data_IF_493789571106
#
_entry.id   IF_493789571106
#
_cell.length_a   1.000
_cell.length_b   1.000
_cell.length_c   1.000
_cell.angle_alpha   90.00
_cell.angle_beta   90.00
_cell.angle_gamma   90.00
#
_symmetry.space_group_name_H-M   'P 1'
#
loop_
_entity.id
_entity.type
_entity.pdbx_description
1 polymer ?
#
# COMPACT_ATOMS: atom_id res chain seq x y z
N UNK A 1 34.47 -20.73 -3.07
CA UNK A 1 33.57 -21.52 -4.23
C UNK A 1 32.46 -21.78 -3.04
N UNK A 2 32.41 -22.02 -1.73
CA UNK A 2 31.11 -22.02 -0.82
C UNK A 2 30.26 -21.36 -1.26
N UNK A 3 30.95 -19.89 -0.95
CA UNK A 3 29.95 -18.54 -0.80
C UNK A 3 29.25 -18.28 -2.75
N UNK A 4 29.82 -19.27 -3.55
CA UNK A 4 29.21 -18.55 -4.71
C UNK A 4 28.18 -19.54 -5.20
N UNK A 5 28.47 -20.92 -4.92
CA UNK A 5 27.16 -22.06 -4.81
C UNK A 5 26.09 -21.37 -4.50
N UNK A 6 26.28 -20.73 -3.29
CA UNK A 6 25.08 -20.15 -2.13
C UNK A 6 24.31 -19.11 -2.93
N UNK A 7 25.08 -18.47 -3.63
CA UNK A 7 24.75 -17.07 -3.95
C UNK A 7 23.96 -17.77 -5.47
N UNK A 8 24.10 -18.96 -6.66
CA UNK A 8 23.45 -19.15 -7.47
C UNK A 8 22.60 -20.30 -7.28
N UNK A 9 22.58 -20.81 -5.78
CA UNK A 9 21.34 -21.50 -5.60
C UNK A 9 20.17 -20.30 -5.05
N UNK A 10 20.44 -19.34 -4.59
CA UNK A 10 19.53 -18.00 -3.77
C UNK A 10 19.23 -17.51 -5.33
N UNK A 11 19.74 -16.70 -6.13
CA UNK A 11 19.67 -16.62 -7.04
C UNK A 11 18.47 -17.42 -8.41
N UNK A 12 19.04 -19.16 -8.07
CA UNK A 12 17.66 -19.69 -8.89
C UNK A 12 16.45 -19.82 -8.44
N UNK A 13 16.19 -19.90 -7.23
CA UNK A 13 15.17 -19.81 -6.22
C UNK A 13 14.02 -18.78 -6.58
N UNK A 14 15.33 -17.57 -7.08
CA UNK A 14 14.65 -16.17 -7.17
C UNK A 14 13.90 -16.03 -8.54
N UNK A 15 14.72 -16.94 -9.60
CA UNK A 15 14.32 -16.39 -10.99
C UNK A 15 13.10 -17.82 -10.80
N UNK A 16 13.03 -18.84 -10.40
CA UNK A 16 12.45 -19.70 -10.63
C UNK A 16 10.99 -19.18 -10.26
N UNK A 17 11.36 -18.87 -8.62
CA UNK A 17 10.01 -17.48 -8.02
C UNK A 17 9.52 -16.50 -9.12
N UNK A 18 10.07 -15.72 -9.45
CA UNK A 18 9.98 -14.55 -10.37
C UNK A 18 9.42 -15.45 -11.84
N UNK A 19 9.46 -16.45 -11.69
CA UNK A 19 9.11 -17.14 -13.35
C UNK A 19 7.57 -17.94 -13.33
N UNK A 20 7.46 -18.75 -11.55
CA UNK A 20 6.29 -19.06 -11.30
C UNK A 20 5.32 -18.12 -10.90
N UNK A 21 5.59 -16.38 -10.33
CA UNK A 21 4.89 -15.54 -10.44
C UNK A 21 4.32 -15.02 -11.23
N UNK A 22 5.60 -14.95 -12.06
CA UNK A 22 4.90 -14.88 -14.06
C UNK A 22 4.15 -15.19 -14.71
N UNK A 23 4.26 -16.54 -14.55
CA UNK A 23 3.25 -18.21 -14.80
C UNK A 23 1.79 -17.96 -14.14
N UNK A 24 1.59 -17.85 -12.90
CA UNK A 24 0.68 -17.64 -12.42
C UNK A 24 -0.01 -16.56 -12.55
N UNK A 25 0.79 -15.07 -13.00
CA UNK A 25 -0.25 -14.04 -13.72
C UNK A 25 -0.12 -14.15 -14.82
N UNK A 26 0.19 -14.94 -15.60
CA UNK A 26 -0.35 -15.53 -17.08
C UNK A 26 -1.25 -16.32 -17.03
N UNK A 27 -1.38 -17.58 -16.15
CA UNK A 27 -2.49 -18.04 -15.90
C UNK A 27 -4.24 -17.17 -15.06
N UNK A 28 -3.29 -16.21 -14.29
CA UNK A 28 -4.59 -15.06 -14.12
C UNK A 28 -5.11 -14.37 -15.51
N UNK A 29 -4.22 -13.86 -16.20
CA UNK A 29 -4.31 -12.76 -16.76
C UNK A 29 -5.91 -13.49 -18.34
N UNK A 30 -5.06 -14.85 -18.43
CA UNK A 30 -6.07 -15.70 -19.09
C UNK A 30 -7.64 -15.97 -18.54
N UNK A 31 -7.72 -16.23 -17.12
CA UNK A 31 -8.53 -16.67 -16.82
C UNK A 31 -9.46 -15.26 -15.73
N UNK A 32 -9.11 -13.99 -15.70
CA UNK A 32 -9.54 -13.05 -15.17
C UNK A 32 -10.36 -12.58 -15.68
N UNK A 33 -10.51 -12.39 -17.09
CA UNK A 33 -12.04 -12.61 -17.61
C UNK A 33 -12.82 -13.40 -18.55
N UNK A 34 -13.53 -13.69 -16.81
CA UNK A 34 -14.36 -15.12 -17.20
C UNK A 34 -14.93 -15.20 -18.70
N UNK A 35 -14.66 -15.83 -19.52
CA UNK A 35 -14.99 -16.51 -20.72
C UNK A 35 -16.54 -16.49 -20.60
N UNK A 36 -17.53 -16.00 -20.33
CA UNK A 36 -18.94 -15.68 -19.36
C UNK A 36 -19.38 -17.02 -20.20
N UNK A 37 -19.83 -18.17 -20.08
CA UNK A 37 -20.92 -18.94 -20.65
C UNK A 37 -22.57 -18.40 -20.80
N UNK A 38 -23.40 -19.36 -21.63
CA UNK A 38 -24.42 -18.60 -21.78
C UNK A 38 -25.50 -19.11 -20.63
N UNK A 39 -25.50 -20.43 -19.70
CA UNK A 39 -25.43 -20.07 -18.56
C UNK A 39 -25.46 -19.80 -17.86
N UNK A 40 -25.22 -18.05 -17.91
CA UNK A 40 -24.75 -17.24 -16.50
C UNK A 40 -25.56 -15.97 -16.84
N UNK A 41 -26.62 -15.99 -17.97
CA UNK A 41 -27.35 -14.51 -18.16
C UNK A 41 -28.39 -14.44 -17.26
N UNK A 42 -28.40 -13.52 -16.15
CA UNK A 42 -28.84 -13.41 -15.25
C UNK A 42 -29.63 -11.64 -15.70
N UNK A 43 -30.97 -11.57 -15.42
CA UNK A 43 -31.64 -10.26 -15.83
C UNK A 43 -31.79 -9.27 -14.48
N UNK A 44 -31.42 -10.12 -13.49
CA UNK A 44 -30.99 -8.92 -12.70
C UNK A 44 -29.98 -7.70 -12.71
N UNK A 45 -30.61 -6.79 -12.78
CA UNK A 45 -29.72 -5.17 -13.09
C UNK A 45 -28.24 -5.23 -12.34
N UNK A 46 -28.08 -5.18 -11.08
CA UNK A 46 -26.96 -5.74 -10.49
C UNK A 46 -25.73 -6.22 -10.92
N UNK A 47 -26.20 -7.30 -11.22
CA UNK A 47 -25.66 -8.41 -11.73
C UNK A 47 -25.16 -8.12 -13.01
N UNK A 48 -25.80 -7.39 -13.98
CA UNK A 48 -25.37 -7.32 -15.53
C UNK A 48 -24.19 -5.79 -15.21
N UNK A 49 -24.66 -4.93 -14.39
CA UNK A 49 -23.72 -3.46 -14.20
C UNK A 49 -22.16 -4.39 -13.63
N UNK A 50 -22.57 -5.50 -12.71
CA UNK A 50 -21.09 -5.49 -12.27
C UNK A 50 -20.51 -6.26 -13.23
N UNK A 51 -21.05 -7.01 -14.30
CA UNK A 51 -20.38 -7.76 -15.50
C UNK A 51 -20.12 -6.74 -16.21
N UNK A 52 -20.98 -5.34 -16.57
CA UNK A 52 -20.22 -4.46 -17.66
C UNK A 52 -19.28 -3.94 -17.02
N UNK A 53 -19.32 -3.28 -15.37
CA UNK A 53 -17.93 -2.82 -15.03
C UNK A 53 -16.58 -3.91 -15.20
N UNK A 54 -16.82 -5.17 -15.03
CA UNK A 54 -16.13 -5.73 -15.43
C UNK A 54 -15.26 -6.28 -16.82
N UNK A 55 -16.20 -6.24 -17.53
CA UNK A 55 -15.56 -6.23 -19.23
C UNK A 55 -15.09 -4.79 -19.68
N UNK A 56 -15.05 -3.81 -19.19
CA UNK A 56 -14.67 -2.28 -19.00
C UNK A 56 -13.63 -2.18 -18.18
N UNK A 57 -12.87 -2.95 -17.21
CA UNK A 57 -11.69 -2.66 -16.20
C UNK A 57 -12.76 -1.73 -15.44
N UNK A 58 -13.60 -1.30 -15.07
CA UNK A 58 -13.91 -0.02 -14.04
C UNK A 58 -13.93 -1.21 -12.75
N UNK A 59 -12.93 -1.32 -12.26
CA UNK A 59 -13.00 -2.16 -10.98
C UNK A 59 -13.34 -1.79 -9.86
N UNK A 60 -13.39 -0.12 -9.50
CA UNK A 60 -13.81 0.46 -8.79
C UNK A 60 -15.03 0.45 -8.66
N UNK A 61 -15.69 0.76 -9.68
CA UNK A 61 -16.93 1.14 -9.94
C UNK A 61 -17.86 -0.33 -9.40
N UNK A 62 -17.11 -1.25 -9.99
CA UNK A 62 -17.52 -2.86 -9.60
C UNK A 62 -17.47 -2.91 -8.28
N UNK A 63 -16.19 -2.36 -7.37
CA UNK A 63 -16.04 -2.35 -6.25
C UNK A 63 -17.52 -1.77 -5.12
N UNK A 64 -17.37 -0.64 -6.05
CA UNK A 64 -18.61 -0.18 -4.83
C UNK A 64 -19.91 -0.65 -4.84
N UNK A 65 -20.59 -0.90 -6.28
CA UNK A 65 -21.73 -2.29 -5.92
C UNK A 65 -21.70 -3.10 -5.81
N UNK A 66 -20.30 -4.01 -5.13
CA UNK A 66 -20.33 -4.91 -4.43
C UNK A 66 -20.45 -4.36 -2.75
N UNK A 67 -19.77 -3.46 -2.34
CA UNK A 67 -19.85 -3.13 -1.07
C UNK A 67 -21.24 -2.44 -0.82
N UNK A 68 -21.85 -2.33 -1.68
CA UNK A 68 -23.56 -1.62 -1.20
C UNK A 68 -24.76 -2.59 -1.12
N UNK A 69 -24.13 -3.70 -2.06
CA UNK A 69 -24.88 -4.76 -1.90
C UNK A 69 -24.82 -5.83 -1.53
N UNK A 70 -23.36 -6.18 -0.85
CA UNK A 70 -23.18 -7.59 -0.21
C UNK A 70 -24.41 -7.94 0.46
N UNK A 71 -24.95 -7.19 1.42
CA UNK A 71 -25.78 -7.97 2.43
C UNK A 71 -27.20 -8.37 1.11
N UNK A 72 -27.59 -7.69 0.79
CA UNK A 72 -28.53 -8.19 0.18
C UNK A 72 -28.53 -9.37 -0.54
N UNK A 73 -27.34 -9.88 -1.28
CA UNK A 73 -27.44 -11.01 -1.72
C UNK A 73 -26.75 -12.30 -0.75
N UNK A 74 -26.21 -11.64 0.11
CA UNK A 74 -25.88 -12.78 1.48
C UNK A 74 -27.21 -13.48 1.87
N UNK A 75 -28.54 -12.40 1.79
CA UNK A 75 -29.51 -13.00 2.39
C UNK A 75 -30.76 -13.20 1.44
N UNK A 76 -30.26 -13.28 0.00
CA UNK A 76 -31.34 -14.16 -0.72
C UNK A 76 -32.09 -15.36 -0.33
N UNK A 77 -33.41 -15.29 -0.44
CA UNK A 77 -33.66 -17.05 -0.50
C UNK A 77 -33.61 -17.92 -1.37
N UNK A 78 -33.52 -19.28 -0.62
CA UNK A 78 -33.28 -20.26 -1.64
C UNK A 78 -33.43 -20.45 -3.21
N UNK A 79 -35.05 -20.21 -3.12
CA UNK A 79 -34.89 -19.73 -4.69
C UNK A 79 -34.38 -18.87 -5.99
N UNK A 80 -33.57 -17.96 -5.17
CA UNK A 80 -32.68 -16.99 -5.48
C UNK A 80 -30.91 -17.34 -5.65
N UNK A 81 -30.67 -18.50 -5.25
CA UNK A 81 -29.41 -19.06 -4.97
C UNK A 81 -28.30 -18.45 -6.38
N UNK A 82 -28.68 -19.14 -7.68
CA UNK A 82 -28.17 -18.65 -8.78
C UNK A 82 -27.88 -17.08 -8.63
N UNK A 83 -28.70 -16.06 -8.38
CA UNK A 83 -28.01 -15.06 -8.58
C UNK A 83 -27.40 -14.74 -7.40
N UNK A 84 -27.16 -14.82 -6.11
CA UNK A 84 -25.98 -15.09 -5.05
C UNK A 84 -24.91 -15.93 -5.73
N UNK A 85 -24.99 -16.72 -6.20
CA UNK A 85 -23.80 -17.65 -6.69
C UNK A 85 -23.08 -16.44 -7.77
N UNK A 86 -23.85 -15.97 -8.75
CA UNK A 86 -23.38 -15.42 -9.78
C UNK A 86 -22.62 -13.88 -9.21
N UNK A 87 -23.64 -13.19 -8.61
CA UNK A 87 -22.84 -11.87 -7.26
C UNK A 87 -21.31 -12.31 -6.51
N UNK A 88 -21.71 -13.43 -5.92
CA UNK A 88 -20.41 -14.09 -4.83
C UNK A 88 -18.98 -14.24 -6.12
N UNK A 89 -19.67 -15.18 -6.92
CA UNK A 89 -18.58 -15.36 -7.94
C UNK A 89 -18.05 -14.58 -8.61
N UNK A 90 -18.30 -13.42 -9.84
CA UNK A 90 -18.10 -12.30 -9.49
C UNK A 90 -17.17 -11.10 -8.50
N UNK A 91 -17.41 -10.76 -7.54
CA UNK A 91 -17.18 -10.35 -6.42
C UNK A 91 -15.64 -10.58 -6.17
N UNK A 92 -15.85 -12.22 -6.22
CA UNK A 92 -14.21 -12.63 -6.11
C UNK A 92 -13.17 -12.33 -7.48
N UNK A 93 -14.03 -12.23 -8.13
CA UNK A 93 -13.15 -11.82 -9.43
C UNK A 93 -12.24 -10.73 -9.51
N UNK A 94 -13.38 -9.67 -8.95
CA UNK A 94 -13.06 -7.90 -8.67
C UNK A 94 -12.58 -8.05 -8.07
N UNK A 95 -11.92 -8.53 -6.49
CA UNK A 95 -11.17 -8.63 -5.65
C UNK A 95 -9.81 -9.41 -5.98
N UNK A 96 -9.96 -10.25 -6.77
CA UNK A 96 -8.37 -10.46 -7.49
C UNK A 96 -7.97 -9.81 -8.34
N UNK A 97 -8.69 -9.28 -9.30
CA UNK A 97 -8.35 -7.99 -10.40
C UNK A 97 -7.68 -6.65 -9.65
N UNK A 98 -8.29 -6.53 -8.26
CA UNK A 98 -7.63 -5.88 -7.43
C UNK A 98 -6.80 -6.12 -6.55
N UNK A 99 -5.97 -7.23 -6.38
CA UNK A 99 -5.06 -8.26 -5.51
C UNK A 99 -5.88 -7.83 -4.10
N UNK A 100 -6.86 -8.03 -3.90
CA UNK A 100 -7.36 -8.10 -2.38
C UNK A 100 -7.58 -9.77 -2.63
N UNK A 101 -6.82 -10.62 -2.20
CA UNK A 101 -6.43 -12.02 -2.28
C UNK A 101 -7.52 -12.53 -0.98
N UNK A 102 -7.12 -12.06 -0.10
CA UNK A 102 -8.50 -12.33 1.16
C UNK A 102 -9.77 -12.35 0.98
N UNK A 103 -10.31 -11.30 0.17
CA UNK A 103 -11.72 -11.33 -0.04
C UNK A 103 -12.00 -11.84 -1.37
N UNK A 104 -11.14 -12.28 -2.31
CA UNK A 104 -11.19 -12.58 -3.26
C UNK A 104 -11.60 -14.56 -2.79
N UNK A 105 -10.80 -14.82 -2.03
CA UNK A 105 -11.11 -16.34 -1.47
C UNK A 105 -12.39 -16.72 -0.57
N UNK A 106 -12.56 -15.63 0.60
CA UNK A 106 -13.68 -15.45 1.00
C UNK A 106 -14.82 -15.21 -0.01
N UNK A 107 -14.97 -14.79 -0.82
CA UNK A 107 -16.46 -14.59 -1.94
C UNK A 107 -16.29 -15.60 -2.48
N UNK A 108 -15.52 -16.44 -3.24
CA UNK A 108 -15.65 -17.78 -3.79
C UNK A 108 -15.88 -19.14 -3.02
N UNK A 109 -15.41 -18.59 -1.75
CA UNK A 109 -15.88 -19.70 -0.87
C UNK A 109 -17.16 -19.95 -0.68
N UNK A 110 -17.67 -18.43 -0.37
CA UNK A 110 -19.42 -18.37 0.14
C UNK A 110 -20.28 -18.79 -1.01
N UNK A 111 -19.99 -18.70 -2.28
CA UNK A 111 -20.23 -18.73 -3.17
C UNK A 111 -20.45 -20.19 -3.46
N UNK A 112 -19.56 -20.90 -3.00
CA UNK A 112 -20.07 -22.58 -3.13
C UNK A 112 -21.14 -22.95 -2.48
N UNK A 113 -21.83 -22.38 -1.32
CA UNK A 113 -22.91 -22.57 -0.56
C UNK A 113 -24.40 -22.83 -1.64
N UNK A 114 -24.21 -22.03 -2.74
CA UNK A 114 -25.14 -21.43 -3.96
C UNK A 114 -25.31 -22.10 -4.68
N UNK A 115 -24.05 -23.02 -4.95
CA UNK A 115 -24.63 -24.02 -6.72
C UNK A 115 -24.37 -25.47 -6.13
N UNK A 116 -25.23 -26.18 -6.95
CA UNK A 116 -24.96 -27.59 -6.67
C UNK A 116 -24.52 -28.27 -8.23
N UNK A 117 -24.06 -27.82 -9.06
CA UNK A 117 -23.57 -28.15 -10.18
C UNK A 117 -21.95 -28.19 -10.08
N UNK A 118 -21.85 -29.47 -10.00
CA UNK A 118 -20.29 -29.87 -9.85
C UNK A 118 -19.40 -29.54 -10.73
N UNK A 119 -19.52 -28.92 -12.00
CA UNK A 119 -18.47 -28.21 -12.87
C UNK A 119 -18.12 -26.80 -12.11
N UNK A 120 -19.25 -25.91 -11.24
CA UNK A 120 -19.14 -24.96 -10.86
C UNK A 120 -18.25 -25.13 -9.60
N UNK A 121 -18.59 -26.08 -9.00
CA UNK A 121 -17.71 -26.38 -7.16
C UNK A 121 -16.40 -26.52 -8.14
N UNK A 122 -16.37 -27.66 -8.98
CA UNK A 122 -14.43 -27.78 -9.06
C UNK A 122 -14.36 -26.53 -9.41
N UNK A 123 -14.59 -25.68 -10.51
CA UNK A 123 -14.15 -23.90 -10.38
C UNK A 123 -13.79 -23.23 -9.82
N UNK A 124 -14.64 -23.04 -8.64
CA UNK A 124 -14.51 -22.38 -7.65
C UNK A 124 -13.30 -23.12 -6.80
N UNK A 125 -13.57 -24.21 -6.56
CA UNK A 125 -12.25 -24.95 -5.43
C UNK A 125 -11.05 -24.88 -6.29
N UNK A 126 -10.93 -24.56 -7.99
CA UNK A 126 -9.67 -24.27 -8.37
C UNK A 126 -9.32 -22.24 -7.62
N UNK A 127 -10.35 -21.74 -8.03
CA UNK A 127 -10.11 -20.43 -7.92
C UNK A 127 -9.42 -20.19 -6.35
N UNK A 128 -10.23 -20.78 -5.69
CA UNK A 128 -10.13 -20.57 -3.93
C UNK A 128 -8.46 -21.42 -3.72
N UNK A 129 -8.04 -22.48 -4.34
CA UNK A 129 -6.95 -22.96 -4.11
C UNK A 129 -5.74 -22.03 -4.59
N UNK A 130 -5.62 -21.67 -5.78
CA UNK A 130 -5.45 -20.68 -6.59
C UNK A 130 -4.81 -19.38 -6.05
N UNK A 131 -6.02 -18.65 -4.92
CA UNK A 131 -5.71 -17.91 -4.90
C UNK A 131 -5.18 -18.20 -3.03
N UNK A 132 -4.86 -18.92 -2.49
CA UNK A 132 -4.68 -19.67 -1.21
C UNK A 132 -2.61 -19.27 -1.39
N UNK A 133 -2.46 -20.27 -2.45
CA UNK A 133 -1.15 -19.96 -2.76
C UNK A 133 -0.53 -18.73 -2.58
N UNK A 134 -0.94 -17.48 -3.40
CA UNK A 134 -1.11 -15.98 -3.68
C UNK A 134 -0.81 -15.53 -2.01
N UNK A 135 -1.57 -16.11 -0.98
CA UNK A 135 -2.13 -15.20 -0.14
C UNK A 135 -0.99 -15.73 1.15
N UNK A 136 -0.47 -17.13 1.45
CA UNK A 136 0.53 -17.67 2.22
C UNK A 136 2.21 -16.92 1.43
N UNK A 137 2.23 -16.70 0.34
CA UNK A 137 3.46 -15.75 -0.19
C UNK A 137 3.67 -15.09 0.00
N UNK A 138 2.29 -13.75 -0.26
CA UNK A 138 2.68 -12.40 0.73
C UNK A 138 2.47 -11.91 2.14
N UNK A 139 2.55 -13.26 2.78
CA UNK A 139 2.56 -13.34 4.06
C UNK A 139 3.30 -13.73 4.84
N UNK A 140 4.49 -13.75 4.07
CA UNK A 140 5.71 -14.26 5.17
C UNK A 140 6.10 -13.50 6.42
N UNK A 141 5.84 -12.49 6.53
CA UNK A 141 6.61 -11.05 7.35
C UNK A 141 5.90 -11.16 8.57
N UNK A 142 4.48 -11.96 8.25
CA UNK A 142 3.14 -11.69 9.84
C UNK A 142 3.80 -12.03 10.87
N UNK A 143 4.41 -13.03 11.28
CA UNK A 143 5.33 -13.12 12.41
C UNK A 143 6.42 -12.49 13.07
N UNK A 144 6.78 -11.05 12.49
CA UNK A 144 7.47 -10.34 12.74
C UNK A 144 7.27 -10.22 14.43
N UNK A 145 5.97 -9.41 14.45
CA UNK A 145 5.41 -8.77 15.67
C UNK A 145 4.31 -9.15 16.16
N UNK A 146 4.08 -9.53 17.94
CA UNK A 146 2.99 -9.32 18.07
C UNK A 146 2.17 -8.31 18.84
N UNK A 147 2.42 -6.75 18.55
CA UNK A 147 2.44 -5.64 19.19
C UNK A 147 2.01 -5.17 17.90
N UNK A 148 0.93 -4.11 17.56
CA UNK A 148 0.46 -2.64 17.03
C UNK A 148 1.02 -1.84 18.03
N UNK A 149 1.50 -0.82 17.12
CA UNK A 149 2.46 0.25 17.53
C UNK A 149 2.07 1.93 17.09
N UNK A 150 0.99 2.34 17.69
CA UNK A 150 0.34 3.54 17.30
C UNK A 150 1.30 4.73 17.82
N UNK A 151 2.31 5.39 17.12
CA UNK A 151 2.50 6.57 17.77
C UNK A 151 2.18 7.82 16.83
N UNK A 152 1.31 8.38 17.48
CA UNK A 152 -0.14 9.18 17.21
C UNK A 152 1.05 10.84 17.99
N UNK A 153 1.28 12.13 17.48
CA UNK A 153 2.06 13.03 17.89
C UNK A 153 3.40 12.71 18.32
N UNK A 154 3.80 12.00 17.37
CA UNK A 154 5.57 12.16 17.14
C UNK A 154 6.11 12.45 16.29
N UNK A 155 7.01 13.57 16.47
CA UNK A 155 8.08 14.04 15.21
C UNK A 155 7.47 15.21 14.53
N UNK A 156 7.83 15.70 13.55
CA UNK A 156 7.38 16.73 12.79
C UNK A 156 6.49 16.56 12.24
N UNK A 157 5.64 15.30 11.87
CA UNK A 157 5.00 15.00 10.88
C UNK A 157 3.34 15.42 11.98
N UNK A 158 3.48 14.38 13.18
CA UNK A 158 2.27 14.86 14.50
C UNK A 158 0.99 13.98 14.16
N UNK A 159 0.41 14.42 13.55
CA UNK A 159 -0.87 13.89 13.56
C UNK A 159 -1.55 14.03 11.85
N UNK A 160 -2.11 13.40 10.95
CA UNK A 160 -2.53 13.35 9.81
C UNK A 160 -3.96 14.67 9.34
N UNK A 161 -3.69 16.08 9.95
CA UNK A 161 -4.61 16.70 10.38
C UNK A 161 -4.38 18.22 9.46
N UNK A 162 -5.01 19.07 9.35
CA UNK A 162 -4.84 20.49 9.24
C UNK A 162 -3.95 20.83 7.30
N UNK A 163 -3.07 21.75 7.64
CA UNK A 163 -1.94 22.26 6.56
C UNK A 163 -0.73 21.27 6.72
N UNK A 164 -0.39 20.78 5.73
CA UNK A 164 1.14 20.22 5.87
C UNK A 164 1.52 20.51 4.87
N UNK A 165 3.00 20.42 5.01
CA UNK A 165 3.67 20.80 4.07
C UNK A 165 4.78 19.41 3.61
N UNK A 166 4.73 19.54 1.92
CA UNK A 166 5.48 18.46 2.15
C UNK A 166 6.59 18.58 1.02
N UNK A 167 7.87 18.61 1.95
CA UNK A 167 9.27 18.28 1.51
C UNK A 167 9.40 17.20 0.36
N UNK A 168 9.35 17.72 -1.05
CA UNK A 168 9.65 16.20 -1.79
C UNK A 168 10.97 16.41 -2.20
N UNK A 169 12.10 15.94 -2.09
CA UNK A 169 13.61 15.47 -2.39
C UNK A 169 13.86 14.45 -3.68
N UNK A 170 13.71 14.84 -4.48
CA UNK A 170 14.55 13.78 -5.45
C UNK A 170 16.15 13.74 -5.41
N UNK A 171 16.55 13.01 -4.96
CA UNK A 171 17.79 12.29 -4.66
C UNK A 171 18.59 11.19 -5.57
N UNK A 172 19.70 11.59 -6.05
CA UNK A 172 20.74 10.70 -6.79
C UNK A 172 21.85 10.24 -5.53
N UNK A 173 21.45 8.40 -5.25
CA UNK A 173 22.68 8.03 -4.30
C UNK A 173 23.74 7.36 -4.90
N UNK A 174 24.55 6.76 -4.65
CA UNK A 174 25.92 5.36 -5.04
C UNK A 174 25.11 4.71 -5.82
N UNK A 175 23.65 4.67 -5.95
CA UNK A 175 23.25 3.80 -7.15
C UNK A 175 23.52 4.42 -8.49
N UNK A 176 24.00 5.76 -9.05
CA UNK A 176 23.99 6.73 -9.70
C UNK A 176 22.64 6.41 -10.76
N UNK A 177 21.07 6.31 -10.56
CA UNK A 177 20.06 7.03 -10.98
C UNK A 177 20.37 8.63 -11.43
N UNK A 178 19.57 8.74 -12.67
CA UNK A 178 19.64 10.08 -12.66
C UNK A 178 17.55 10.70 -13.09
N UNK A 179 17.80 11.91 -12.21
CA UNK A 179 16.48 12.13 -12.42
C UNK A 179 16.34 13.14 -13.74
N UNK A 180 15.28 12.75 -14.49
CA UNK A 180 14.91 13.87 -15.84
C UNK A 180 13.66 14.40 -15.35
N UNK A 181 13.38 15.98 -16.21
CA UNK A 181 12.54 16.14 -15.82
C UNK A 181 10.78 15.42 -16.46
N UNK A 182 11.04 14.70 -16.98
CA UNK A 182 9.49 13.22 -17.76
C UNK A 182 9.41 12.35 -16.14
N UNK A 183 10.84 12.25 -15.63
CA UNK A 183 10.79 11.47 -14.68
C UNK A 183 9.65 11.80 -13.07
N UNK A 184 10.40 13.22 -12.91
CA UNK A 184 9.78 13.83 -11.50
C UNK A 184 8.36 14.42 -12.05
N UNK A 185 8.08 14.66 -13.28
CA UNK A 185 6.56 14.83 -13.47
C UNK A 185 5.80 14.06 -13.59
N UNK A 186 6.20 12.59 -13.81
CA UNK A 186 5.49 11.48 -13.73
C UNK A 186 5.14 11.12 -12.45
N UNK A 187 6.21 11.11 -11.15
CA UNK A 187 6.25 10.96 -9.81
C UNK A 187 5.09 12.38 -9.66
N UNK A 188 5.70 13.02 -9.74
CA UNK A 188 4.37 14.08 -9.06
C UNK A 188 3.02 13.91 -9.50
N UNK A 189 2.86 13.24 -10.55
CA UNK A 189 1.59 12.97 -11.19
C UNK A 189 0.82 11.64 -10.09
N UNK A 190 1.47 10.97 -9.55
CA UNK A 190 1.62 9.89 -8.95
C UNK A 190 1.67 10.35 -7.46
N UNK A 191 2.45 11.21 -7.16
CA UNK A 191 2.06 12.09 -5.86
C UNK A 191 0.71 12.68 -5.55
N UNK A 192 -0.03 12.87 -6.45
CA UNK A 192 -1.59 14.20 -6.61
C UNK A 192 -2.41 12.76 -6.39
N UNK A 193 -2.12 11.20 -6.72
CA UNK A 193 -3.19 10.57 -6.52
C UNK A 193 -3.02 10.07 -5.15
N UNK A 194 -1.90 10.03 -4.65
CA UNK A 194 -1.85 9.55 -3.64
C UNK A 194 -2.43 10.70 -2.43
N UNK A 195 -2.33 11.86 -2.77
CA UNK A 195 -2.50 12.73 -1.78
C UNK A 195 -4.10 13.35 -2.11
N UNK A 196 -5.01 13.14 -2.76
CA UNK A 196 -6.10 13.10 -2.91
C UNK A 196 -6.94 11.93 -2.40
N UNK A 197 -5.86 10.91 -2.39
CA UNK A 197 -6.81 9.53 -1.43
C UNK A 197 -6.06 9.78 -0.03
N UNK A 198 -5.62 10.32 0.28
CA UNK A 198 -4.68 10.87 1.66
C UNK A 198 -5.82 11.75 2.44
N UNK A 199 -6.36 12.83 1.73
CA UNK A 199 -7.42 13.48 1.60
C UNK A 199 -8.77 12.95 2.18
N UNK A 200 -9.19 12.68 0.92
CA UNK A 200 -10.43 11.39 0.66
C UNK A 200 -10.22 10.84 1.51
N UNK A 201 -9.47 9.56 2.46
CA UNK A 201 -9.71 9.01 3.49
C UNK A 201 -9.56 9.62 4.85
N UNK A 202 -8.76 10.65 5.12
CA UNK A 202 -8.73 11.48 6.35
C UNK A 202 -10.38 12.38 6.33
N UNK A 203 -10.81 12.49 5.41
CA UNK A 203 -11.98 13.42 5.91
C UNK A 203 -13.23 12.58 6.31
N UNK A 204 -12.93 11.07 5.97
CA UNK A 204 -13.73 9.86 6.73
C UNK A 204 -14.20 10.16 8.43
N UNK A 205 -13.01 11.40 8.66
CA UNK A 205 -12.93 11.02 10.49
C UNK A 205 -12.68 12.33 10.50
N UNK A 206 -13.19 13.37 9.83
CA UNK A 206 -13.73 14.63 10.02
C UNK A 206 -11.60 15.73 10.03
N UNK A 207 -10.81 15.02 9.58
CA UNK A 207 -9.21 15.25 9.66
C UNK A 207 -9.07 16.74 8.79
N UNK A 208 -10.11 17.21 7.89
CA UNK A 208 -9.86 18.64 7.20
C UNK A 208 -8.47 18.44 6.45
N UNK A 209 -7.22 17.58 6.02
CA UNK A 209 -6.11 17.95 5.57
C UNK A 209 -5.92 18.41 4.09
N UNK A 210 -5.24 19.25 4.49
CA UNK A 210 -4.71 20.11 3.08
C UNK A 210 -3.21 20.07 2.90
N UNK A 211 -2.79 19.54 1.58
CA UNK A 211 -1.38 19.44 1.67
C UNK A 211 -0.37 20.78 0.75
N UNK A 212 0.65 21.77 1.06
CA UNK A 212 1.29 22.41 0.26
C UNK A 212 2.67 21.47 -0.11
N UNK A 213 3.59 22.00 -1.07
CA UNK A 213 4.14 20.94 -1.96
C UNK A 213 5.50 22.16 -1.95
N UNK A 214 6.44 20.97 -1.44
CA UNK A 214 7.83 22.00 -2.08
C UNK A 214 8.71 21.04 -2.30
N UNK A 215 9.21 21.12 -3.70
CA UNK A 215 10.20 20.35 -4.61
C UNK A 215 11.46 20.59 -4.43
N UNK A 216 12.98 19.89 -3.94
CA UNK A 216 13.64 19.81 -4.47
C UNK A 216 14.57 19.10 -5.04
N UNK A 217 16.16 19.40 -5.57
CA UNK A 217 16.74 18.08 -6.47
C UNK A 217 17.79 18.22 -5.58
N UNK A 218 18.46 17.12 -5.50
CA UNK A 218 19.69 16.90 -4.97
C UNK A 218 20.18 15.35 -5.68
N UNK A 219 21.08 15.98 -7.12
CA UNK A 219 21.56 14.84 -7.83
C UNK A 219 23.16 14.54 -8.22
N UNK A 220 23.58 16.34 -7.44
CA UNK A 220 24.94 16.46 -7.92
C UNK A 220 25.73 16.40 -6.70
N UNK A 221 25.75 15.99 -5.51
CA UNK A 221 26.37 16.00 -4.16
C UNK A 221 27.27 14.55 -4.59
N UNK A 222 28.79 14.86 -4.98
CA UNK A 222 29.82 13.65 -4.71
C UNK A 222 29.65 12.64 -3.46
N UNK A 223 29.30 13.62 -2.47
CA UNK A 223 29.36 13.00 -1.12
C UNK A 223 27.99 11.65 -0.82
N UNK A 224 27.16 12.24 -0.96
CA UNK A 224 25.85 11.78 -1.15
C UNK A 224 25.91 10.45 -2.41
N UNK A 225 26.88 10.89 -3.11
CA UNK A 225 26.94 9.78 -4.94
C UNK A 225 27.91 8.93 -4.44
N UNK A 226 28.56 8.78 -3.39
CA UNK A 226 29.41 7.45 -2.85
C UNK A 226 28.41 6.60 -1.91
N UNK A 227 27.49 6.92 -1.42
CA UNK A 227 26.61 6.38 -0.16
C UNK A 227 25.42 5.62 -1.24
N UNK A 228 25.20 4.31 -0.87
CA UNK A 228 23.93 3.66 -1.50
C UNK A 228 22.75 3.56 -0.14
N UNK A 229 22.16 3.93 -0.54
CA UNK A 229 20.64 4.38 0.79
C UNK A 229 20.06 2.97 0.60
N UNK A 230 19.37 2.07 1.37
CA UNK A 230 18.98 0.72 1.45
C UNK A 230 19.46 -0.71 0.54
N UNK A 231 20.05 -1.33 1.27
CA UNK A 231 19.87 -2.90 0.65
C UNK A 231 19.52 -3.89 2.33
N UNK A 232 18.42 -4.93 1.98
CA UNK A 232 18.08 -5.34 3.45
C UNK A 232 19.29 -6.10 4.19
N UNK A 233 20.75 -6.10 3.64
CA UNK A 233 21.72 -6.44 4.69
C UNK A 233 23.06 -5.86 5.23
N UNK A 234 22.71 -4.51 4.49
CA UNK A 234 24.23 -4.12 4.37
C UNK A 234 23.87 -2.14 4.74
N UNK A 235 22.76 -1.55 4.12
CA UNK A 235 22.74 -0.01 4.16
C UNK A 235 22.37 0.76 4.59
N UNK A 236 21.46 0.33 5.81
CA UNK A 236 20.34 1.19 6.63
C UNK A 236 21.33 2.42 7.22
N UNK A 237 22.87 2.11 7.48
CA UNK A 237 23.84 3.14 8.54
C UNK A 237 23.74 4.18 7.16
N UNK A 238 23.52 4.24 5.91
CA UNK A 238 23.93 5.13 5.38
C UNK A 238 22.64 6.14 5.27
N UNK A 239 21.31 5.52 5.22
CA UNK A 239 20.36 6.64 5.05
C UNK A 239 20.01 7.67 6.18
N UNK A 240 20.60 7.79 7.55
CA UNK A 240 20.80 8.83 8.20
C UNK A 240 22.00 9.70 7.50
N UNK A 241 23.05 9.22 7.62
CA UNK A 241 24.10 9.79 6.57
C UNK A 241 23.64 10.80 5.69
N UNK A 242 23.17 10.10 4.79
CA UNK A 242 22.18 10.85 3.26
C UNK A 242 21.58 11.48 3.52
N UNK A 243 20.33 11.54 4.64
CA UNK A 243 19.82 12.39 5.07
C UNK A 243 20.17 13.49 5.11
N UNK A 244 21.07 13.51 6.49
CA UNK A 244 21.77 14.60 7.29
C UNK A 244 23.10 15.44 5.87
N UNK A 245 23.60 14.67 4.89
CA UNK A 245 23.82 15.51 3.80
C UNK A 245 23.52 16.34 3.13
N UNK A 246 22.00 15.75 2.71
CA UNK A 246 20.92 16.61 2.26
C UNK A 246 20.70 17.70 2.50
N UNK A 247 20.29 17.79 3.58
CA UNK A 247 19.88 18.83 4.89
C UNK A 247 21.30 19.84 4.27
N UNK A 248 22.61 19.32 4.92
CA UNK A 248 24.03 19.80 4.85
C UNK A 248 23.71 20.57 2.99
N UNK A 249 23.73 19.88 2.42
CA UNK A 249 23.42 20.26 0.88
C UNK A 249 22.77 21.49 0.45
N UNK A 250 21.38 21.78 1.23
CA UNK A 250 20.60 22.68 1.20
C UNK A 250 21.12 23.87 2.04
N UNK A 251 21.50 23.79 2.79
CA UNK A 251 22.24 25.06 3.24
C UNK A 251 21.65 24.93 4.93
N UNK A 252 21.35 23.60 5.52
CA UNK A 252 20.75 23.48 6.79
C UNK A 252 21.69 22.70 7.44
N UNK A 253 21.45 22.94 9.09
CA UNK A 253 22.44 22.34 9.76
C UNK A 253 21.87 20.70 9.78
N UNK A 254 20.63 20.55 9.97
CA UNK A 254 20.11 19.35 10.04
C UNK A 254 18.85 19.01 9.42
N UNK A 255 18.21 18.06 9.14
CA UNK A 255 16.85 17.47 9.14
C UNK A 255 15.71 18.26 9.53
N UNK A 256 15.81 18.25 11.00
CA UNK A 256 14.85 18.92 11.24
C UNK A 256 14.49 20.66 11.11
N UNK A 257 15.87 21.09 11.59
CA UNK A 257 15.95 22.40 11.00
C UNK A 257 15.62 22.98 9.93
N UNK A 258 15.93 21.75 8.65
CA UNK A 258 15.42 22.24 7.47
C UNK A 258 13.59 21.89 7.00
N UNK A 259 12.97 20.80 7.66
CA UNK A 259 11.46 20.55 7.54
C UNK A 259 11.09 21.89 8.35
N UNK A 260 11.26 22.42 9.62
CA UNK A 260 10.88 23.10 10.39
C UNK A 260 10.89 24.80 9.55
N UNK A 261 11.91 24.97 8.76
CA UNK A 261 11.81 26.33 7.67
C UNK A 261 11.03 26.13 7.00
N UNK A 262 10.68 25.35 6.01
CA UNK A 262 10.07 25.26 5.43
C UNK A 262 8.77 24.83 5.64
N UNK A 263 8.12 24.47 7.05
CA UNK A 263 6.51 24.33 7.68
C UNK A 263 6.70 26.08 7.80
N UNK A 264 7.52 26.80 8.55
CA UNK A 264 7.46 27.97 8.69
C UNK A 264 7.07 28.95 7.43
N UNK A 265 7.43 28.97 6.23
CA UNK A 265 7.59 29.14 4.48
C UNK A 265 6.12 29.01 4.56
N UNK A 266 5.64 27.92 4.75
CA UNK A 266 4.65 27.68 4.25
C UNK A 266 3.18 27.95 4.92
N UNK A 267 3.41 28.21 6.28
CA UNK A 267 2.56 28.48 7.33
C UNK A 267 1.79 27.12 7.39
N UNK A 268 2.47 26.27 7.61
CA UNK A 268 1.68 24.89 7.87
C UNK A 268 1.61 24.61 9.43
N UNK A 269 0.63 23.91 9.50
CA UNK A 269 1.03 23.54 10.60
C UNK A 269 1.95 22.38 11.09
N UNK A 270 2.32 21.73 10.08
CA UNK A 270 2.95 20.50 9.80
C UNK A 270 3.79 20.24 8.77
N UNK A 271 4.86 19.23 8.97
CA UNK A 271 5.53 19.07 7.96
C UNK A 271 6.33 17.60 7.65
N UNK A 272 6.05 17.13 6.36
CA UNK A 272 6.97 15.55 5.60
C UNK A 272 8.10 15.87 5.27
N UNK A 273 9.34 14.73 5.27
CA UNK A 273 10.04 14.51 4.23
C UNK A 273 9.97 13.74 3.31
N UNK A 274 10.13 13.49 1.82
CA UNK A 274 10.28 12.59 0.88
C UNK A 274 11.23 12.14 -0.09
N UNK A 275 12.60 11.71 0.57
CA UNK A 275 13.21 11.12 -0.73
C UNK A 275 12.84 10.47 -1.14
N UNK A 276 13.57 10.73 -2.82
CA UNK A 276 13.04 9.66 -4.00
C UNK A 276 13.91 9.27 -4.36
N UNK A 277 14.37 7.90 -4.58
CA UNK A 277 15.85 7.37 -5.54
C UNK A 277 14.71 7.11 -6.40
N UNK A 278 15.29 7.19 -7.85
CA UNK A 278 14.92 6.84 -9.23
C UNK A 278 15.42 5.24 -9.30
N UNK A 279 15.23 4.39 -8.51
CA UNK A 279 15.49 2.88 -8.84
C UNK A 279 14.52 2.00 -7.89
N UNK A 280 14.30 0.95 -8.33
CA UNK A 280 13.28 0.00 -7.18
C UNK A 280 14.34 -0.54 -5.90
N UNK A 281 13.59 -0.65 -5.55
CA UNK A 281 14.02 -0.92 -3.59
C UNK A 281 12.54 -1.11 -2.68
N UNK A 282 13.22 -1.54 -1.69
CA UNK A 282 12.07 -1.26 -0.36
C UNK A 282 11.68 -0.25 -0.07
N UNK A 283 11.04 0.91 -0.40
CA UNK A 283 10.22 2.04 0.30
C UNK A 283 10.41 1.74 2.04
N UNK A 284 10.90 2.41 2.89
CA UNK A 284 10.38 2.70 4.01
C UNK A 284 10.61 4.15 4.77
N UNK A 285 10.06 4.22 6.02
CA UNK A 285 10.14 5.60 6.81
C UNK A 285 11.01 4.97 8.15
N UNK A 286 11.43 6.19 8.21
CA UNK A 286 12.61 6.19 9.34
C UNK A 286 11.65 6.90 10.15
N UNK A 287 11.03 6.85 11.15
CA UNK A 287 9.83 7.48 12.02
C UNK A 287 10.92 7.75 13.66
N UNK A 288 10.29 9.02 14.31
CA UNK A 288 10.60 9.12 15.82
C UNK A 288 9.28 7.87 16.71
N UNK A 289 9.84 6.92 17.40
CA UNK A 289 8.67 6.14 17.92
C UNK A 289 8.56 6.24 19.30
N UNK A 290 9.93 6.58 20.03
CA UNK A 290 9.98 7.19 21.33
C UNK A 290 10.57 8.46 21.68
N UNK A 291 11.61 9.11 20.67
CA UNK A 291 12.61 10.40 20.74
C UNK A 291 13.19 10.48 19.21
N UNK A 292 12.69 12.16 18.64
CA UNK A 292 13.93 12.31 17.71
C UNK A 292 14.81 12.93 18.10
N UNK A 293 15.95 12.52 17.55
CA UNK A 293 17.66 12.72 17.29
C UNK A 293 17.14 13.68 16.59
N UNK A 294 18.74 14.50 15.87
CA UNK A 294 18.76 15.66 14.97
C UNK A 294 18.65 14.48 13.22
N UNK A 295 18.36 13.32 13.64
CA UNK A 295 18.15 12.70 12.37
C UNK A 295 16.56 12.58 12.12
N UNK A 296 16.21 13.89 12.02
CA UNK A 296 14.04 13.57 12.03
C UNK A 296 13.63 12.79 11.31
N UNK A 297 11.95 12.56 11.60
CA UNK A 297 11.60 11.42 10.48
C UNK A 297 11.39 11.59 8.88
N UNK A 298 11.75 11.02 8.18
CA UNK A 298 11.71 10.98 6.60
C UNK A 298 11.13 9.85 5.83
N UNK A 299 10.92 9.76 4.51
CA UNK A 299 10.52 8.23 4.22
C UNK A 299 11.83 8.46 2.71
N UNK A 300 11.67 7.29 2.43
CA UNK A 300 12.78 6.83 1.49
C UNK A 300 11.92 6.03 0.44
N UNK A 301 11.34 6.86 -0.58
CA UNK A 301 10.89 5.83 -1.95
C UNK A 301 11.66 5.30 -2.88
N UNK A 302 11.83 4.35 -3.32
CA UNK A 302 12.27 3.34 -3.66
C UNK A 302 11.82 2.63 -4.95
N UNK A 303 11.16 3.57 -5.97
CA UNK A 303 10.26 3.40 -6.49
C UNK A 303 10.35 3.76 -8.46
N UNK A 304 11.13 2.94 -9.05
CA UNK A 304 11.38 3.60 -10.25
C UNK A 304 10.25 4.02 -11.10
N UNK A 305 10.46 5.48 -11.66
CA UNK A 305 9.42 6.11 -12.42
C UNK A 305 8.87 5.14 -14.10
N UNK A 306 7.90 4.34 -13.75
CA UNK A 306 7.88 3.91 -15.05
C UNK A 306 6.32 3.24 -15.08
N UNK A 307 5.84 3.49 -16.55
CA UNK A 307 4.24 3.76 -16.75
C UNK A 307 4.06 1.78 -16.31
N UNK A 308 4.42 0.96 -16.42
CA UNK A 308 4.51 -0.34 -15.50
C UNK A 308 4.26 -0.67 -13.83
N UNK A 309 4.42 0.80 -13.40
CA UNK A 309 4.93 0.83 -11.86
C UNK A 309 4.19 1.47 -11.47
N UNK A 310 3.57 2.39 -12.16
CA UNK A 310 2.52 3.73 -11.67
C UNK A 310 1.90 3.85 -10.63
N UNK A 311 0.82 2.41 -10.29
CA UNK A 311 0.46 1.59 -8.94
C UNK A 311 0.96 1.78 -7.81
N UNK A 312 2.09 1.10 -7.91
CA UNK A 312 2.67 0.95 -7.36
C UNK A 312 3.09 2.23 -6.20
N UNK A 313 3.84 3.22 -7.10
CA UNK A 313 4.20 4.43 -6.54
C UNK A 313 3.33 5.19 -5.85
N UNK A 314 1.86 5.25 -6.20
CA UNK A 314 1.35 5.96 -5.70
C UNK A 314 0.82 5.15 -4.55
N UNK A 315 0.43 3.65 -4.24
CA UNK A 315 0.24 3.52 -2.87
C UNK A 315 1.68 3.12 -1.79
N UNK A 316 2.78 2.94 -2.37
CA UNK A 316 4.31 3.65 -1.72
C UNK A 316 4.22 4.91 -1.31
N UNK A 317 4.08 5.76 -1.96
CA UNK A 317 3.81 7.61 -1.48
C UNK A 317 2.83 7.72 -0.46
N UNK A 318 1.70 7.31 -0.49
CA UNK A 318 1.06 7.20 0.42
C UNK A 318 1.06 5.99 1.85
N UNK A 319 1.25 4.71 1.61
CA UNK A 319 1.55 4.12 2.52
C UNK A 319 2.90 4.55 3.59
N UNK A 320 4.14 4.99 2.96
CA UNK A 320 5.18 5.22 3.96
C UNK A 320 5.01 6.42 4.34
N UNK A 321 4.08 7.53 3.70
CA UNK A 321 3.76 8.93 4.34
C UNK A 321 2.57 8.66 5.62
N UNK A 322 1.83 7.46 5.78
CA UNK A 322 1.26 7.01 6.97
C UNK A 322 2.05 6.66 7.85
N UNK A 323 3.17 6.30 8.10
CA UNK A 323 4.36 5.87 8.93
C UNK A 323 5.04 6.91 9.58
N UNK A 324 5.26 8.50 8.89
CA UNK A 324 5.12 9.45 9.41
C UNK A 324 4.40 10.13 10.68
N UNK A 325 3.37 9.73 10.24
CA UNK A 325 2.42 9.96 11.68
C UNK A 325 1.77 9.11 12.80
N UNK A 326 2.38 7.72 12.27
CA UNK A 326 2.48 7.21 13.35
C UNK A 326 2.18 6.21 13.26
N UNK A 327 1.56 5.34 12.01
CA UNK A 327 0.97 3.89 11.48
C UNK A 327 2.16 3.04 11.46
N UNK A 328 1.41 1.98 11.79
CA UNK A 328 2.68 0.84 11.63
C UNK A 328 2.04 -0.41 10.83
N UNK A 329 3.03 -1.16 10.29
CA UNK A 329 2.48 -2.25 9.48
C UNK A 329 1.99 -3.08 9.77
N UNK A 330 0.46 -3.70 9.40
CA UNK A 330 -0.63 -4.56 10.00
C UNK A 330 -0.13 -5.89 9.57
N UNK A 331 1.14 -5.92 8.24
CA UNK A 331 1.50 -7.47 7.60
C UNK A 331 2.50 -7.77 8.19
N UNK A 332 2.96 -6.97 9.43
CA UNK A 332 4.30 -7.59 10.34
C UNK A 332 3.24 -8.37 11.84
N UNK A 333 1.95 -8.02 12.00
CA UNK A 333 1.63 -8.24 13.50
C UNK A 333 0.99 -9.69 12.96
N UNK A 334 1.18 -10.49 14.46
CA UNK A 334 0.63 -11.91 14.60
C UNK A 334 -1.04 -11.71 14.46
N UNK A 335 -2.13 -12.33 13.95
CA UNK A 335 -3.64 -12.27 13.82
C UNK A 335 -4.22 -11.29 12.79
N UNK A 336 -2.82 -10.34 12.45
CA UNK A 336 -3.52 -9.26 11.12
C UNK A 336 -4.01 -9.78 10.08
N UNK A 337 -3.71 -10.66 9.80
CA UNK A 337 -4.05 -11.82 8.78
C UNK A 337 -5.21 -11.30 7.93
N UNK A 338 -6.35 -11.23 8.89
CA UNK A 338 -7.44 -11.21 8.38
C UNK A 338 -8.27 -10.28 8.99
N UNK A 339 -7.47 -9.19 9.91
CA UNK A 339 -7.96 -7.88 10.34
C UNK A 339 -8.02 -6.52 9.37
N UNK A 340 -9.18 -6.26 9.17
CA UNK A 340 -9.19 -4.81 8.24
C UNK A 340 -8.52 -5.36 6.96
N UNK A 341 -8.56 -6.47 5.79
CA UNK A 341 -7.79 -6.69 4.54
C UNK A 341 -8.10 -5.68 3.81
N UNK A 342 -8.58 -5.07 3.85
CA UNK A 342 -8.22 -3.68 2.93
C UNK A 342 -7.71 -2.30 3.45
N UNK A 343 -7.08 -2.30 4.66
CA UNK A 343 -6.00 -1.40 4.80
C UNK A 343 -5.09 -1.32 4.88
N UNK A 344 -4.83 0.35 4.10
CA UNK A 344 -3.33 0.31 3.35
C UNK A 344 -2.15 0.22 3.89
N UNK A 345 -2.45 -0.23 5.31
CA UNK A 345 -0.95 -0.91 5.95
C UNK A 345 -0.72 -1.84 6.28
N UNK A 346 -1.70 -2.73 5.94
CA UNK A 346 -2.23 -4.80 5.33
C UNK A 346 -2.56 -5.06 4.52
N UNK A 347 -2.36 -4.87 3.47
CA UNK A 347 -2.20 -5.20 1.92
C UNK A 347 -2.24 -4.31 0.84
N UNK A 348 -1.34 -4.62 -0.06
CA UNK A 348 -1.54 -3.12 -1.24
C UNK A 348 -2.81 -3.55 -2.03
N UNK A 349 -3.70 -3.00 -2.77
CA UNK A 349 -4.26 -3.16 -4.30
C UNK A 349 -3.94 -3.05 -5.66
N UNK A 350 -4.17 -3.23 -6.34
CA UNK A 350 -3.57 -3.11 -7.68
C UNK A 350 -3.52 -1.61 -8.11
N UNK A 351 -4.75 -0.88 -7.26
CA UNK A 351 -5.42 0.68 -7.56
C UNK A 351 -5.49 1.17 -6.63
N UNK A 352 -4.59 2.01 -6.12
CA UNK A 352 -4.71 2.70 -4.83
C UNK A 352 -6.37 3.01 -3.88
N UNK A 353 -7.29 3.82 -4.93
CA UNK A 353 -8.56 3.95 -5.09
C UNK A 353 -9.52 2.52 -4.42
N UNK A 354 -8.88 1.40 -4.04
CA UNK A 354 -9.28 0.08 -3.59
C UNK A 354 -9.17 -0.18 -2.03
N UNK A 355 -7.82 0.46 -1.74
CA UNK A 355 -7.12 0.40 -0.17
C UNK A 355 -8.29 1.44 0.64
N UNK A 356 -8.07 1.36 1.69
CA UNK A 356 -9.49 1.90 3.04
C UNK A 356 -7.77 2.40 3.88
N UNK A 357 -8.42 3.66 4.72
CA UNK A 357 -7.89 3.90 6.03
C UNK A 357 -8.91 3.69 6.54
N UNK A 358 -8.74 2.44 7.69
CA UNK A 358 -9.44 1.63 8.46
C UNK A 358 -8.98 2.33 9.72
N UNK A 359 -10.22 1.83 10.90
CA UNK A 359 -9.83 3.02 12.16
C UNK A 359 -8.70 2.27 13.01
N UNK A 360 -8.05 1.53 13.26
CA UNK A 360 -6.74 0.95 13.49
C UNK A 360 -6.03 2.24 12.53
N UNK A 361 -5.59 2.41 11.39
CA UNK A 361 -4.80 3.57 10.88
C UNK A 361 -4.93 4.87 10.83
N UNK A 362 -6.28 5.14 11.20
CA UNK A 362 -6.77 6.59 11.81
C UNK A 362 -6.32 6.76 12.87
N UNK A 363 -6.32 5.86 13.87
CA UNK A 363 -6.24 5.47 15.27
C UNK A 363 -4.79 5.66 15.55
N UNK A 364 -3.87 4.90 14.85
CA UNK A 364 -2.11 5.42 14.74
C UNK A 364 -1.84 7.05 14.03
N UNK A 365 -2.62 6.99 13.25
CA UNK A 365 -1.82 8.51 12.70
C UNK A 365 -3.04 9.82 13.09
N UNK A 366 -3.38 9.78 14.41
CA UNK A 366 -4.02 10.68 14.92
C UNK A 366 -5.09 11.33 14.99
N UNK A 367 -5.99 10.79 13.79
CA UNK A 367 -7.14 11.45 13.50
C UNK A 367 -8.29 10.80 13.88
N UNK A 368 -8.51 9.49 14.88
CA UNK A 368 -9.63 9.03 15.02
C UNK A 368 -8.96 8.83 16.79
N UNK A 369 -9.93 9.63 17.42
CA UNK A 369 -9.19 9.34 19.53
C UNK A 369 -9.96 7.77 19.94
N UNK A 370 -10.83 7.24 19.04
CA UNK A 370 -11.68 5.44 19.64
C UNK A 370 -10.08 4.99 18.97
N UNK A 371 -9.70 3.91 19.98
CA UNK A 371 -8.75 2.90 20.19
C UNK A 371 -9.99 1.65 19.87
N UNK A 372 -9.58 1.13 18.45
CA UNK A 372 -9.93 0.06 17.97
C UNK A 372 -10.21 -1.24 18.37
N UNK A 373 -11.05 -2.26 18.62
CA UNK A 373 -11.11 -3.94 18.60
C UNK A 373 -10.19 -4.51 17.53
N UNK A 374 -9.10 -5.05 18.18
CA UNK A 374 -8.00 -5.58 17.17
C UNK A 374 -8.43 -6.88 17.89
N UNK A 375 -7.44 -8.21 16.99
CA UNK A 375 -7.35 -9.57 17.61
C UNK A 375 -6.05 -9.61 18.07
N UNK A 376 -5.27 -8.40 18.43
CA UNK A 376 -4.12 -7.99 19.06
C UNK A 376 -3.54 -6.72 20.03
N UNK A 377 -2.66 -6.76 20.33
CA UNK A 377 -2.24 -5.92 21.18
C UNK A 377 -2.26 -4.68 20.33
N UNK A 378 -2.46 -3.48 20.71
CA UNK A 378 -2.99 -1.99 20.22
C UNK A 378 -1.90 -1.35 21.33
N UNK A 379 -0.38 -0.98 21.20
CA UNK A 379 0.48 0.11 21.92
C UNK A 379 0.10 1.19 21.45
N UNK A 380 -0.19 2.30 22.38
CA UNK A 380 -0.15 3.79 21.93
C UNK A 380 0.66 4.62 22.92
N UNK A 381 1.87 5.02 22.05
CA UNK A 381 3.09 6.11 22.54
C UNK A 381 2.52 7.68 22.16
N UNK A 382 1.78 8.21 22.61
CA UNK A 382 1.88 10.20 22.22
C UNK A 382 2.63 10.71 23.49
N UNK A 383 3.31 11.67 22.97
CA UNK A 383 4.23 12.71 23.71
C UNK A 383 3.09 13.34 24.48
N UNK A 384 2.90 13.99 25.51
CA UNK A 384 1.88 15.03 26.00
C UNK A 384 2.84 16.15 25.79
N UNK A 385 2.53 16.79 24.86
CA UNK A 385 3.20 17.90 24.67
C UNK A 385 2.70 19.08 25.78
#
# INVERSE_FOLDING_TARGET
MKRFFIFIVIWGVFILAATALNEASKFQQSEVIPVMTESQNSDHPLIVDLKLALSTQDYLGALDIIDKNHKKFANLSDSENGQAYQFFYLKGHVHSALWQHLEAEKSWTFALNFTTSKEEIKRLKRLVNANRILVDDINDERLLNSIYRATPRTGPASTLRGKIAVVYVFLTDGALQNWSLRKRDFVMSSWTIAEQWLILNSNKYDANVTFSRRIFLVDKNPYIKRLQVGDFDNHNQHSAKVARLVAEHLGYKDILSFIEEIKKEEQADQAILLFHLSRDGRSFAQRCVYKCDESAEYVYLMESPSGKRGNFMNYAQAHETLHLFGADDLYNIHGGKYYVVRDIMNYPASILGANTLEPITAYAVGIYNKKPKAPFEIQSFSRSH
#
